data_IF_934845987653
#
_entry.id   IF_934845987653
#
_cell.length_a   1.000
_cell.length_b   1.000
_cell.length_c   1.000
_cell.angle_alpha   90.00
_cell.angle_beta   90.00
_cell.angle_gamma   90.00
#
_symmetry.space_group_name_H-M   'P 1'
#
loop_
_entity.id
_entity.type
_entity.pdbx_description
1 polymer ?
#
# COMPACT_ATOMS: atom_id res chain seq x y z
N UNK A 1 0.23 2.93 48.00
CA UNK A 1 0.11 3.27 46.42
C UNK A 1 0.04 1.94 46.15
N UNK A 2 -1.08 0.99 45.46
CA UNK A 2 -1.77 0.08 45.06
C UNK A 2 -0.50 -0.37 43.21
N UNK A 3 0.45 -1.18 44.07
CA UNK A 3 1.03 -1.71 42.35
C UNK A 3 0.20 -2.48 41.33
N UNK A 4 -0.33 -1.69 40.47
CA UNK A 4 -0.96 -2.56 39.57
C UNK A 4 -0.09 -3.03 38.44
N UNK A 5 -0.44 -4.59 38.53
CA UNK A 5 0.61 -5.44 37.97
C UNK A 5 0.58 -4.90 36.33
N UNK A 6 0.70 -5.31 35.46
CA UNK A 6 1.34 -5.11 34.04
C UNK A 6 -0.11 -6.31 33.69
N UNK A 7 -0.31 -5.74 32.52
CA UNK A 7 -1.45 -6.78 31.87
C UNK A 7 -0.58 -6.35 30.28
N UNK A 8 -1.25 -7.91 29.50
CA UNK A 8 -1.41 -8.08 27.78
C UNK A 8 -2.61 -9.00 27.69
N UNK A 9 -2.76 -8.33 26.52
CA UNK A 9 -3.89 -8.71 25.71
C UNK A 9 -3.97 -9.09 24.27
N UNK A 10 -4.08 -9.92 23.96
CA UNK A 10 -3.70 -10.67 22.21
C UNK A 10 -4.90 -10.20 21.27
N UNK A 11 -5.07 -9.68 20.52
CA UNK A 11 -5.78 -9.36 19.86
C UNK A 11 -5.81 -9.85 18.25
N UNK A 12 -6.35 -11.26 18.10
CA UNK A 12 -6.30 -12.00 16.41
C UNK A 12 -6.99 -11.46 15.80
N UNK A 13 -6.71 -11.36 14.09
CA UNK A 13 -7.32 -11.05 12.92
C UNK A 13 -6.56 -12.31 12.51
N UNK A 14 -6.63 -13.50 12.33
CA UNK A 14 -6.28 -14.38 11.66
C UNK A 14 -5.28 -14.66 11.60
N UNK A 15 -4.33 -14.28 10.70
CA UNK A 15 -2.79 -14.59 10.14
C UNK A 15 -1.94 -13.47 10.75
N UNK A 16 -2.65 -12.63 11.24
CA UNK A 16 -1.84 -11.30 12.04
C UNK A 16 -2.98 -10.59 13.21
N UNK A 17 -2.27 -9.75 13.83
CA UNK A 17 -3.11 -8.55 15.30
C UNK A 17 -2.40 -7.73 15.83
N UNK A 18 -2.50 -7.57 17.25
CA UNK A 18 -2.31 -7.03 18.19
C UNK A 18 -2.05 -7.37 19.54
N UNK A 19 -0.73 -7.10 19.58
CA UNK A 19 0.00 -7.19 21.34
C UNK A 19 -0.50 -5.75 22.25
N UNK A 20 -1.73 -6.01 22.97
CA UNK A 20 -1.31 -4.72 23.93
C UNK A 20 -0.86 -4.83 24.85
N UNK A 21 0.01 -3.94 26.14
CA UNK A 21 0.58 -3.72 27.01
C UNK A 21 -0.42 -2.65 27.59
N UNK A 22 -0.34 -2.77 28.65
CA UNK A 22 -0.95 -2.15 29.53
C UNK A 22 -0.44 -2.03 31.46
N UNK A 23 -0.44 -0.51 32.14
CA UNK A 23 0.36 -0.74 33.10
C UNK A 23 -0.23 0.58 33.24
N UNK A 24 0.34 1.14 35.11
CA UNK A 24 -0.38 2.23 35.14
C UNK A 24 0.35 3.66 35.16
N UNK A 25 1.30 3.46 34.07
CA UNK A 25 1.97 4.96 33.41
C UNK A 25 1.51 4.80 31.91
N UNK A 26 0.79 4.28 31.26
CA UNK A 26 0.33 3.90 29.99
C UNK A 26 -0.29 2.59 29.51
N UNK A 27 -0.09 2.54 28.45
CA UNK A 27 -0.80 1.47 27.23
C UNK A 27 0.34 1.94 26.05
N UNK A 28 0.56 0.44 25.29
CA UNK A 28 1.47 0.10 24.37
C UNK A 28 0.68 -0.68 23.49
N UNK A 29 0.94 -0.64 22.05
CA UNK A 29 0.14 -1.39 21.07
C UNK A 29 1.19 -1.79 20.04
N UNK A 30 1.30 -3.05 19.82
CA UNK A 30 2.40 -3.67 18.75
C UNK A 30 1.44 -4.57 17.85
N UNK A 31 2.38 -4.50 16.98
CA UNK A 31 1.36 -5.49 16.05
C UNK A 31 2.03 -6.72 15.88
N UNK A 32 1.60 -7.87 15.51
CA UNK A 32 2.01 -9.11 15.36
C UNK A 32 1.56 -10.13 14.05
N UNK A 33 2.83 -10.97 13.63
CA UNK A 33 2.35 -11.48 12.15
C UNK A 33 2.50 -12.81 12.57
N UNK A 34 2.04 -13.92 11.72
CA UNK A 34 2.93 -15.45 11.77
C UNK A 34 4.10 -15.19 11.31
N UNK A 35 5.18 -16.09 11.21
CA UNK A 35 6.33 -15.59 10.56
C UNK A 35 6.39 -16.62 9.51
N UNK A 36 7.73 -17.25 9.40
CA UNK A 36 7.79 -18.01 8.06
C UNK A 36 9.21 -19.03 8.72
N UNK A 37 9.21 -19.88 8.05
CA UNK A 37 10.60 -21.24 8.21
C UNK A 37 10.37 -21.45 9.58
N UNK A 38 11.73 -21.10 10.24
CA UNK A 38 11.31 -21.33 11.68
C UNK A 38 10.92 -20.64 13.15
N UNK A 39 10.01 -19.22 12.49
CA UNK A 39 10.04 -18.72 12.97
C UNK A 39 8.25 -18.66 13.20
N UNK A 40 7.94 -18.76 14.02
CA UNK A 40 6.02 -19.17 14.34
C UNK A 40 5.82 -17.88 14.28
N UNK A 41 5.96 -16.90 15.20
CA UNK A 41 5.38 -15.78 14.80
C UNK A 41 6.41 -14.58 15.18
N UNK A 42 6.07 -13.43 14.77
CA UNK A 42 7.20 -12.08 15.30
C UNK A 42 6.02 -10.96 15.98
N UNK A 43 6.90 -10.34 16.51
CA UNK A 43 5.87 -8.85 16.86
C UNK A 43 6.78 -7.87 16.83
N UNK A 44 6.39 -7.01 16.35
CA UNK A 44 6.97 -5.37 15.49
C UNK A 44 6.36 -4.54 16.84
N UNK A 45 7.51 -4.26 17.62
CA UNK A 45 7.57 -3.59 18.71
C UNK A 45 8.08 -2.09 18.32
N UNK A 46 8.98 -1.95 17.25
CA UNK A 46 9.62 -0.77 16.95
C UNK A 46 11.53 -0.18 17.50
N UNK A 47 11.54 0.45 16.82
CA UNK A 47 12.87 1.00 17.75
C UNK A 47 12.73 1.76 18.57
N UNK A 48 13.86 1.70 19.56
CA UNK A 48 14.40 3.23 20.48
C UNK A 48 13.76 4.27 19.97
N UNK A 49 14.31 4.58 19.15
CA UNK A 49 13.92 6.14 18.66
C UNK A 49 12.66 6.45 17.83
N UNK A 50 11.59 5.09 17.93
CA UNK A 50 10.30 5.27 17.76
C UNK A 50 9.84 5.29 19.10
N UNK A 51 10.23 4.65 20.08
CA UNK A 51 9.52 4.78 20.99
C UNK A 51 9.60 6.16 21.99
N UNK A 52 11.05 6.68 21.81
CA UNK A 52 11.19 8.34 21.74
C UNK A 52 10.08 9.34 21.28
N UNK A 53 9.58 8.97 20.72
CA UNK A 53 9.21 10.10 19.91
C UNK A 53 7.22 9.21 20.02
N UNK A 54 6.92 8.08 20.37
CA UNK A 54 5.18 7.80 20.29
C UNK A 54 5.05 7.68 21.66
N UNK A 55 6.11 7.12 23.28
CA UNK A 55 5.57 6.50 24.08
C UNK A 55 7.16 6.76 25.24
N UNK A 56 7.70 8.57 24.97
CA UNK A 56 8.33 8.83 26.41
C UNK A 56 9.12 8.22 26.98
N UNK A 57 7.75 8.12 27.92
CA UNK A 57 7.11 7.46 29.18
C UNK A 57 7.81 6.04 29.41
N UNK A 58 8.00 5.56 28.69
CA UNK A 58 8.47 4.29 28.30
C UNK A 58 9.81 3.82 28.11
N UNK A 59 10.08 4.98 27.85
CA UNK A 59 11.81 4.52 27.01
C UNK A 59 12.92 4.19 27.95
N UNK A 60 12.64 4.30 28.75
CA UNK A 60 13.87 4.05 29.84
C UNK A 60 13.59 2.52 30.53
N UNK A 61 12.09 2.01 30.29
CA UNK A 61 11.79 0.92 30.71
C UNK A 61 11.68 0.05 29.36
N UNK A 62 12.49 0.32 28.47
CA UNK A 62 11.57 -0.49 26.91
C UNK A 62 12.32 -1.95 27.30
N UNK A 63 13.43 -2.13 27.89
CA UNK A 63 13.83 -3.39 27.96
C UNK A 63 13.44 -4.32 29.12
N UNK A 64 12.41 -3.92 29.89
CA UNK A 64 11.72 -4.55 30.71
C UNK A 64 10.55 -5.23 30.33
N UNK A 65 10.29 -3.99 30.05
CA UNK A 65 8.46 -3.91 29.16
C UNK A 65 9.04 -5.11 28.20
N UNK A 66 9.53 -5.15 27.07
CA UNK A 66 9.72 -6.09 25.59
C UNK A 66 9.83 -7.28 26.60
N UNK A 67 10.91 -7.43 27.57
CA UNK A 67 10.93 -8.66 27.87
C UNK A 67 9.56 -9.40 28.85
N UNK A 68 8.57 -8.61 29.72
CA UNK A 68 7.51 -9.32 29.74
C UNK A 68 6.49 -9.30 29.00
N UNK A 69 6.93 -8.71 27.63
CA UNK A 69 5.77 -8.76 26.37
C UNK A 69 5.96 -10.39 25.89
N UNK A 70 7.18 -10.20 25.67
CA UNK A 70 8.14 -11.97 25.27
C UNK A 70 7.33 -12.88 26.00
N UNK A 71 7.50 -13.13 27.56
CA UNK A 71 7.64 -14.10 28.57
C UNK A 71 5.66 -14.27 28.29
N UNK A 72 5.00 -13.03 28.51
CA UNK A 72 3.66 -13.05 28.69
C UNK A 72 3.29 -13.37 27.66
N UNK A 73 3.58 -13.34 26.37
CA UNK A 73 2.91 -13.89 25.28
C UNK A 73 3.46 -15.60 24.65
N UNK A 74 4.41 -15.42 25.11
CA UNK A 74 4.85 -17.26 25.14
C UNK A 74 3.90 -18.10 26.00
N UNK A 75 3.96 -17.54 27.40
CA UNK A 75 3.10 -17.88 28.20
C UNK A 75 1.65 -17.88 27.59
N UNK A 76 0.67 -17.36 27.31
CA UNK A 76 -0.31 -17.19 26.81
C UNK A 76 -0.64 -17.98 25.42
N UNK A 77 -0.02 -18.32 24.54
CA UNK A 77 0.01 -18.46 22.62
C UNK A 77 0.95 -19.86 22.71
N UNK A 78 2.13 -19.67 22.88
CA UNK A 78 3.38 -20.93 22.88
C UNK A 78 4.06 -21.34 23.89
N UNK A 79 3.21 -21.74 24.65
CA UNK A 79 4.16 -22.27 26.30
C UNK A 79 5.53 -23.03 25.68
N UNK A 80 6.46 -22.66 26.37
CA UNK A 80 7.75 -23.25 25.55
C UNK A 80 8.39 -23.16 24.31
N UNK A 81 7.78 -22.19 23.79
CA UNK A 81 8.39 -21.81 22.02
C UNK A 81 9.76 -21.16 23.18
N UNK A 82 10.97 -21.26 22.26
CA UNK A 82 12.15 -20.11 22.37
C UNK A 82 11.87 -18.61 21.89
N UNK A 83 12.36 -18.00 22.66
CA UNK A 83 11.66 -16.20 22.16
C UNK A 83 13.01 -16.00 22.16
N UNK A 84 13.00 -14.58 21.24
CA UNK A 84 14.15 -13.77 21.08
C UNK A 84 13.61 -12.38 20.92
N UNK A 85 14.33 -11.82 22.06
CA UNK A 85 14.30 -10.25 21.66
C UNK A 85 14.73 -9.68 21.40
N UNK A 86 15.05 -9.19 19.85
CA UNK A 86 15.79 -8.00 19.21
C UNK A 86 15.35 -6.50 19.30
N UNK A 87 16.00 -6.26 20.25
CA UNK A 87 16.14 -5.21 20.80
C UNK A 87 16.02 -3.74 19.84
N UNK A 88 17.18 -4.08 19.13
CA UNK A 88 18.03 -3.25 17.70
C UNK A 88 16.93 -2.84 16.33
N UNK A 89 16.89 -4.21 16.43
CA UNK A 89 15.62 -4.01 15.02
C UNK A 89 14.56 -3.60 15.53
N UNK A 90 14.22 -4.06 16.62
CA UNK A 90 12.64 -3.62 17.32
C UNK A 90 11.30 -4.89 16.99
N UNK A 91 11.53 -6.30 16.80
CA UNK A 91 11.17 -7.28 16.75
C UNK A 91 11.50 -8.30 17.88
N UNK A 92 10.87 -9.03 18.21
CA UNK A 92 10.23 -9.92 19.04
C UNK A 92 10.08 -11.31 18.50
N UNK A 93 10.73 -12.10 18.53
CA UNK A 93 10.57 -13.67 17.35
C UNK A 93 10.21 -14.98 18.55
N UNK A 94 9.37 -15.31 17.85
CA UNK A 94 8.87 -16.98 18.62
C UNK A 94 9.35 -17.84 17.49
N UNK A 95 10.17 -18.77 18.07
CA UNK A 95 10.19 -19.87 17.42
C UNK A 95 9.60 -21.03 17.89
N UNK A 96 9.65 -21.85 16.66
CA UNK A 96 9.44 -23.06 16.42
C UNK A 96 9.95 -24.11 17.53
N UNK A 97 9.74 -25.01 18.13
CA UNK A 97 10.45 -26.32 19.45
C UNK A 97 11.08 -27.01 18.24
N UNK A 98 11.91 -27.50 18.69
CA UNK A 98 12.72 -28.46 18.16
C UNK A 98 13.42 -28.57 16.81
N UNK A 99 13.63 -27.02 16.73
CA UNK A 99 14.24 -26.59 15.04
C UNK A 99 15.24 -26.23 15.88
N UNK A 100 16.64 -26.75 15.79
CA UNK A 100 18.21 -25.80 16.46
C UNK A 100 17.71 -24.65 15.61
N UNK A 101 18.30 -23.20 16.07
CA UNK A 101 18.18 -21.85 15.46
C UNK A 101 19.08 -21.69 14.34
N UNK A 102 18.63 -22.02 13.22
CA UNK A 102 19.54 -21.69 12.55
C UNK A 102 19.77 -20.38 12.37
N UNK A 103 21.08 -20.19 12.50
CA UNK A 103 21.50 -18.60 12.95
C UNK A 103 21.14 -17.77 12.46
N UNK A 104 20.18 -16.47 12.95
CA UNK A 104 18.82 -16.00 12.50
C UNK A 104 20.29 -15.24 11.38
N UNK A 105 20.60 -15.71 10.60
CA UNK A 105 21.24 -14.36 9.48
C UNK A 105 20.95 -12.69 10.11
N UNK A 106 21.68 -12.45 10.95
CA UNK A 106 22.03 -11.16 11.68
C UNK A 106 22.04 -10.33 10.05
N UNK A 107 20.94 -9.75 9.86
CA UNK A 107 20.54 -8.86 8.33
C UNK A 107 21.79 -8.61 7.16
N UNK A 108 22.99 -9.69 6.62
CA UNK A 108 24.05 -9.77 6.62
C UNK A 108 24.17 -7.85 5.80
N UNK A 109 24.96 -7.06 6.25
CA UNK A 109 24.89 -5.85 5.87
C UNK A 109 25.53 -5.82 4.21
N UNK A 110 24.40 -5.27 3.80
CA UNK A 110 23.80 -5.16 2.33
C UNK A 110 25.35 -4.76 1.48
N UNK A 111 25.34 -5.81 0.68
CA UNK A 111 26.38 -6.54 -0.25
C UNK A 111 26.72 -4.37 -0.44
N UNK A 112 27.99 -4.03 -0.92
CA UNK A 112 28.35 -2.96 -0.87
C UNK A 112 27.82 -2.62 -2.47
N UNK A 113 27.09 -3.10 -3.78
CA UNK A 113 27.13 -2.95 -4.49
C UNK A 113 25.06 -3.00 -4.85
N UNK A 114 24.70 -3.14 -3.37
CA UNK A 114 22.88 -3.00 -3.00
C UNK A 114 22.08 -1.98 -3.91
N UNK A 115 23.38 -0.39 -3.34
CA UNK A 115 22.82 0.20 -4.02
C UNK A 115 22.53 0.20 -5.89
N UNK A 116 23.78 -0.17 -6.47
CA UNK A 116 23.96 -0.19 -7.85
C UNK A 116 22.48 -1.07 -8.09
N UNK A 117 22.41 -2.49 -8.00
CA UNK A 117 21.02 -3.05 -8.02
C UNK A 117 20.08 -2.68 -8.21
N UNK A 118 19.57 -1.90 -7.22
CA UNK A 118 18.34 -0.77 -7.25
C UNK A 118 18.48 -0.06 -8.25
N UNK A 119 19.43 0.67 -8.28
CA UNK A 119 19.29 2.14 -9.51
C UNK A 119 18.78 1.33 -10.75
N UNK A 120 19.68 0.55 -10.87
CA UNK A 120 19.54 -0.52 -12.15
C UNK A 120 17.99 -1.12 -12.35
N UNK A 121 17.61 -1.49 -11.41
CA UNK A 121 16.02 -1.68 -11.23
C UNK A 121 15.12 -0.65 -11.45
N UNK A 122 15.30 0.43 -10.53
CA UNK A 122 14.41 1.45 -11.15
C UNK A 122 15.05 2.22 -12.71
N UNK A 123 15.84 2.35 -12.91
CA UNK A 123 16.34 2.51 -14.70
C UNK A 123 15.11 1.58 -15.09
N UNK A 124 15.05 0.78 -15.27
CA UNK A 124 14.68 -0.27 -16.10
C UNK A 124 12.88 -0.02 -15.96
N UNK A 125 12.48 0.17 -14.75
CA UNK A 125 10.95 0.07 -14.47
C UNK A 125 11.07 1.40 -14.96
N UNK A 126 11.39 2.74 -14.96
CA UNK A 126 11.56 4.03 -15.37
C UNK A 126 11.40 3.50 -17.26
N UNK A 127 12.34 3.07 -17.82
CA UNK A 127 12.54 2.75 -19.19
C UNK A 127 11.36 2.50 -19.75
N UNK A 128 10.40 1.14 -19.08
CA UNK A 128 9.06 0.54 -19.51
C UNK A 128 8.06 1.58 -19.52
N UNK A 129 8.43 1.92 -17.84
CA UNK A 129 6.98 3.52 -18.35
C UNK A 129 7.29 4.36 -18.94
N UNK A 130 8.18 4.80 -19.40
CA UNK A 130 8.53 6.06 -20.49
C UNK A 130 8.32 5.57 -21.79
N UNK A 131 8.47 4.46 -22.18
CA UNK A 131 7.81 3.38 -23.09
C UNK A 131 6.34 3.36 -23.44
N UNK A 132 5.95 2.74 -22.78
CA UNK A 132 4.18 3.05 -22.63
C UNK A 132 3.80 3.80 -22.99
N UNK A 133 4.56 4.86 -21.72
CA UNK A 133 3.76 6.39 -22.45
C UNK A 133 4.05 7.15 -23.54
N UNK A 134 5.22 6.71 -24.48
CA UNK A 134 5.27 7.10 -25.90
C UNK A 134 4.63 6.10 -26.74
N UNK A 135 4.40 4.57 -26.57
CA UNK A 135 3.35 3.96 -27.52
C UNK A 135 1.66 4.53 -27.12
N UNK A 136 1.36 4.92 -25.89
CA UNK A 136 0.32 5.54 -25.72
C UNK A 136 0.01 6.71 -26.32
N UNK A 137 0.95 7.90 -26.39
CA UNK A 137 0.80 8.96 -26.97
C UNK A 137 0.69 8.44 -28.65
N UNK A 138 1.38 7.47 -29.24
CA UNK A 138 1.19 7.14 -30.68
C UNK A 138 0.12 6.62 -30.54
N UNK A 139 -0.70 6.06 -30.11
CA UNK A 139 -1.95 5.72 -30.04
C UNK A 139 -3.06 6.62 -30.39
N UNK A 140 -3.24 7.59 -29.28
CA UNK A 140 -4.04 9.09 -29.50
C UNK A 140 -4.06 9.62 -30.55
N UNK A 141 -2.54 9.83 -31.31
CA UNK A 141 -2.50 10.48 -32.27
C UNK A 141 -3.74 10.06 -33.89
N UNK A 142 -4.03 8.96 -33.34
CA UNK A 142 -5.08 8.19 -34.62
C UNK A 142 -6.45 7.90 -34.31
N UNK A 143 -6.75 8.86 -33.29
CA UNK A 143 -8.28 8.90 -32.97
C UNK A 143 -8.43 10.49 -32.62
N UNK A 144 -8.81 10.94 -33.91
CA UNK A 144 -8.81 12.24 -34.46
C UNK A 144 -10.40 11.95 -35.40
N UNK A 145 -11.79 11.45 -34.22
CA UNK A 145 -12.70 11.12 -34.79
C UNK A 145 -13.07 12.07 -35.43
N UNK A 146 -13.63 12.28 -36.38
CA UNK A 146 -13.88 13.45 -37.49
C UNK A 146 -15.04 13.92 -37.57
N UNK A 147 -16.10 14.10 -36.84
CA UNK A 147 -17.11 14.12 -35.93
C UNK A 147 -17.47 15.01 -34.72
N UNK A 148 -16.42 15.55 -33.91
CA UNK A 148 -16.54 16.07 -32.83
C UNK A 148 -17.56 17.67 -33.13
N UNK A 149 -18.19 17.78 -32.01
CA UNK A 149 -19.47 18.67 -32.60
C UNK A 149 -18.45 20.17 -31.59
N UNK A 150 -18.71 21.40 -32.99
CA UNK A 150 -17.60 22.27 -32.94
C UNK A 150 -18.42 23.40 -32.03
N UNK A 151 -19.88 23.40 -31.40
CA UNK A 151 -20.16 24.09 -30.32
C UNK A 151 -21.22 24.07 -29.84
N UNK A 152 -21.60 24.39 -28.81
CA UNK A 152 -22.97 24.34 -27.92
C UNK A 152 -24.41 24.26 -28.46
N UNK A 153 -25.06 22.99 -28.19
CA UNK A 153 -25.96 22.72 -28.98
C UNK A 153 -27.21 23.98 -28.45
N UNK A 154 -27.80 24.73 -29.35
CA UNK A 154 -29.17 25.71 -29.13
C UNK A 154 -30.33 24.99 -29.08
N UNK A 155 -31.10 25.30 -27.97
CA UNK A 155 -32.28 24.54 -28.05
C UNK A 155 -33.62 26.03 -27.48
N UNK A 156 -34.40 25.80 -29.17
CA UNK A 156 -35.66 26.68 -29.19
C UNK A 156 -36.71 25.70 -29.10
N UNK A 157 -37.75 25.86 -28.32
CA UNK A 157 -39.05 25.14 -27.68
C UNK A 157 -38.46 23.72 -27.73
N UNK A 158 -39.13 23.02 -28.76
CA UNK A 158 -38.95 21.79 -29.42
C UNK A 158 -38.49 20.89 -29.71
N UNK A 159 -37.40 21.84 -30.42
CA UNK A 159 -36.16 21.40 -31.25
C UNK A 159 -34.86 21.66 -30.79
N UNK A 160 -33.72 20.55 -30.77
CA UNK A 160 -32.48 21.08 -30.71
C UNK A 160 -31.51 20.59 -31.86
N UNK A 161 -30.86 22.01 -32.14
CA UNK A 161 -29.84 21.73 -32.94
C UNK A 161 -28.27 22.06 -32.86
N UNK A 162 -27.63 20.90 -33.34
CA UNK A 162 -26.35 20.90 -32.97
C UNK A 162 -25.47 20.80 -34.51
N UNK A 163 -24.48 22.30 -34.37
CA UNK A 163 -23.46 22.34 -35.28
C UNK A 163 -22.78 21.67 -35.91
N UNK A 164 -22.68 20.66 -36.45
CA UNK A 164 -21.32 19.57 -36.70
C UNK A 164 -20.48 20.07 -37.86
N UNK A 165 -19.58 20.04 -37.71
CA UNK A 165 -18.25 20.22 -38.81
C UNK A 165 -18.07 19.67 -39.73
N UNK A 166 -18.71 19.52 -40.79
CA UNK A 166 -17.89 18.43 -41.93
C UNK A 166 -16.49 19.27 -42.95
N UNK A 167 -15.98 18.57 -42.70
CA UNK A 167 -14.62 18.84 -43.24
C UNK A 167 -14.56 18.25 -45.10
N UNK A 168 -15.63 18.21 -46.06
CA UNK A 168 -15.50 17.42 -46.74
C UNK A 168 -16.27 18.41 -47.75
N UNK A 169 -15.64 19.54 -48.92
CA UNK A 169 -16.09 20.32 -49.47
C UNK A 169 -16.58 19.32 -51.30
N UNK A 170 -17.37 18.50 -51.05
CA UNK A 170 -18.10 17.56 -52.15
C UNK A 170 -19.47 17.77 -52.15
N UNK A 171 -19.45 19.47 -53.43
CA UNK A 171 -20.77 19.56 -54.26
C UNK A 171 -22.25 19.15 -54.10
N UNK A 172 -22.58 20.36 -53.23
CA UNK A 172 -24.36 20.16 -53.20
C UNK A 172 -24.57 20.72 -54.80
N UNK A 173 -24.61 19.57 -55.98
CA UNK A 173 -25.35 19.61 -56.89
C UNK A 173 -27.19 20.04 -56.71
N UNK A 174 -27.34 21.37 -56.49
CA UNK A 174 -28.75 21.40 -56.06
C UNK A 174 -29.47 21.29 -57.58
N UNK A 175 -30.14 20.05 -57.75
CA UNK A 175 -30.98 19.60 -58.65
C UNK A 175 -32.54 20.17 -58.25
N UNK A 176 -32.68 21.18 -58.41
CA UNK A 176 -33.73 22.24 -58.35
C UNK A 176 -34.82 21.58 -59.02
N UNK A 177 -35.74 20.63 -58.18
CA UNK A 177 -37.10 19.61 -59.04
C UNK A 177 -37.96 20.84 -58.83
N UNK A 178 -38.11 21.37 -59.73
CA UNK A 178 -39.43 22.91 -59.59
C UNK A 178 -40.73 22.16 -59.66
N UNK A 179 -41.65 22.77 -58.63
CA UNK A 179 -42.89 22.20 -58.89
C UNK A 179 -43.57 22.78 -60.06
N UNK A 180 -44.66 21.51 -60.67
CA UNK A 180 -45.51 21.83 -60.88
C UNK A 180 -46.65 21.87 -60.92
N UNK A 181 -47.58 23.35 -60.46
CA UNK A 181 -48.44 23.77 -60.17
C UNK A 181 -49.28 23.57 -61.78
N UNK A 182 -51.27 23.45 -61.26
CA UNK A 182 -51.66 23.94 -61.88
C UNK A 182 -52.18 22.84 -63.60
N UNK A 183 -53.14 22.31 -63.59
CA UNK A 183 -54.38 22.90 -63.60
C UNK A 183 -56.07 22.38 -63.73
N UNK A 184 -57.07 22.96 -63.30
CA UNK A 184 -58.56 22.43 -64.08
C UNK A 184 -59.37 21.26 -63.44
#
# INVERSE_FOLDING_TARGET
>A
MATEFPILQIVEHGRDGQVIYRDSAGELSFYWEFGGNNVLALINVGTAAEWSRRSPWAVARRGEILRFVADEVARQKAPNAPVKVDDAAGVIYLFERGVPAAPVASAAAPPKNYLWHILIGMAVVVGLFIAAILISQRAHAFIATQDAPVAPSLRTGQQVATLLARSNPICLRCTATRPRTATA
#
